data_IF_195351325560
#
_entry.id   IF_195351325560
#
_cell.length_a   1.000
_cell.length_b   1.000
_cell.length_c   1.000
_cell.angle_alpha   90.00
_cell.angle_beta   90.00
_cell.angle_gamma   90.00
#
_symmetry.space_group_name_H-M   'P 1'
#
loop_
_entity.id
_entity.type
_entity.pdbx_description
1 polymer ?
#
# COMPACT_ATOMS: atom_id res chain seq x y z
N UNK A 1 -16.26 21.60 4.71
CA UNK A 1 -16.17 21.03 6.28
C UNK A 1 -14.90 20.97 7.33
N UNK A 2 -14.89 21.87 7.67
CA UNK A 2 -13.46 21.35 8.67
C UNK A 2 -13.47 20.47 9.44
N UNK A 3 -12.32 19.38 9.14
CA UNK A 3 -12.61 18.33 10.46
C UNK A 3 -11.73 19.03 11.07
N UNK A 4 -12.06 18.85 12.42
CA UNK A 4 -10.89 19.94 13.52
C UNK A 4 -10.66 17.83 13.88
N UNK A 5 -9.07 17.94 13.61
CA UNK A 5 -8.08 16.70 13.54
C UNK A 5 -8.10 16.81 15.09
N UNK A 6 -8.54 15.70 16.00
CA UNK A 6 -8.46 15.57 17.09
C UNK A 6 -6.67 15.44 16.99
N UNK A 7 -5.79 15.88 17.76
CA UNK A 7 -4.73 15.77 17.82
C UNK A 7 -4.74 14.07 18.27
N UNK A 8 -3.58 13.32 17.76
CA UNK A 8 -3.04 12.47 18.12
C UNK A 8 -2.44 12.18 19.45
N UNK A 9 -3.47 11.66 20.53
CA UNK A 9 -2.30 11.95 21.99
C UNK A 9 -2.44 10.45 22.30
N UNK A 10 -0.46 10.15 23.10
CA UNK A 10 -0.32 8.95 23.67
C UNK A 10 -0.81 8.61 24.66
N UNK A 11 -1.84 8.38 24.89
CA UNK A 11 -2.70 7.98 26.45
C UNK A 11 -2.16 7.11 26.69
N UNK A 12 -1.45 6.28 27.60
CA UNK A 12 -0.95 5.11 28.60
C UNK A 12 -1.98 4.88 29.35
N UNK A 13 -2.84 5.95 29.94
CA UNK A 13 -3.55 5.74 31.25
C UNK A 13 -4.95 5.18 30.67
N UNK A 14 -5.55 5.26 29.45
CA UNK A 14 -6.12 4.47 28.60
C UNK A 14 -6.35 3.03 28.35
N UNK A 15 -4.88 2.99 27.69
CA UNK A 15 -5.09 1.64 27.59
C UNK A 15 -4.64 1.00 28.59
N UNK A 16 -4.17 1.11 30.18
CA UNK A 16 -4.81 0.01 31.15
C UNK A 16 -5.84 0.05 32.01
N UNK A 17 -6.73 1.57 31.69
CA UNK A 17 -8.10 1.79 32.14
C UNK A 17 -9.09 1.18 31.87
N UNK A 18 -8.93 1.04 30.10
CA UNK A 18 -10.32 0.70 29.15
C UNK A 18 -10.17 -0.53 29.25
N UNK A 19 -11.48 -1.37 28.52
CA UNK A 19 -11.43 -2.94 27.80
C UNK A 19 -11.59 -2.06 26.29
N UNK A 20 -10.39 -3.36 25.49
CA UNK A 20 -10.78 -3.30 23.99
C UNK A 20 -11.36 -4.62 23.78
N UNK A 21 -11.80 -4.64 22.34
CA UNK A 21 -12.42 -5.55 21.79
C UNK A 21 -11.19 -5.79 20.54
N UNK A 22 -10.30 -5.18 20.28
CA UNK A 22 -9.12 -5.68 19.60
C UNK A 22 -7.90 -4.88 20.24
N UNK A 23 -7.04 -5.61 20.07
CA UNK A 23 -5.24 -5.82 20.39
C UNK A 23 -4.30 -5.61 19.18
N UNK A 24 -4.00 -4.55 18.52
CA UNK A 24 -2.99 -4.54 18.14
C UNK A 24 -1.80 -4.70 18.32
N UNK A 25 -0.48 -5.62 17.63
CA UNK A 25 0.60 -5.27 18.18
C UNK A 25 1.21 -5.22 16.57
N UNK A 26 1.90 -4.12 16.67
CA UNK A 26 2.90 -3.32 15.71
C UNK A 26 2.17 -2.47 14.91
N UNK A 27 3.06 -1.24 14.75
CA UNK A 27 2.95 -0.29 14.44
C UNK A 27 2.73 0.12 13.01
N UNK A 28 3.39 -1.09 12.36
CA UNK A 28 3.66 -0.71 10.92
C UNK A 28 2.21 -0.23 10.00
N UNK A 29 2.15 -0.18 8.42
CA UNK A 29 0.79 -0.43 8.00
C UNK A 29 -0.45 -1.18 8.03
N UNK A 30 0.11 -2.40 8.08
CA UNK A 30 -0.78 -3.58 8.09
C UNK A 30 -1.20 -3.18 9.58
N UNK A 31 -0.52 -3.18 10.72
CA UNK A 31 -1.64 -3.21 11.82
C UNK A 31 -2.20 -1.55 12.09
N UNK A 32 -1.76 -0.34 11.63
CA UNK A 32 -2.66 0.87 11.24
C UNK A 32 -3.66 0.84 10.58
N UNK A 33 -3.24 -0.15 9.58
CA UNK A 33 -4.90 -0.05 8.88
C UNK A 33 -5.77 -1.29 9.07
N UNK A 34 -5.34 -2.29 10.06
CA UNK A 34 -6.24 -3.13 10.90
C UNK A 34 -6.98 -2.15 12.10
N UNK A 35 -5.86 -1.77 12.89
CA UNK A 35 -6.63 -0.81 14.01
C UNK A 35 -7.68 0.38 13.27
N UNK A 36 -7.66 1.18 12.19
CA UNK A 36 -8.41 2.28 11.45
C UNK A 36 -9.43 1.25 10.81
N UNK A 37 -9.68 0.23 10.42
CA UNK A 37 -10.87 -0.32 9.45
C UNK A 37 -12.04 -1.24 11.31
N UNK A 38 -11.13 -1.73 12.38
CA UNK A 38 -11.62 -2.12 13.37
C UNK A 38 -12.26 -1.28 14.34
N UNK A 39 -11.76 0.00 14.67
CA UNK A 39 -12.30 1.11 15.13
C UNK A 39 -13.50 2.02 14.43
N UNK A 40 -13.74 1.73 12.71
CA UNK A 40 -14.89 2.87 11.83
C UNK A 40 -15.50 1.46 12.09
N UNK A 41 -15.74 0.00 12.02
CA UNK A 41 -16.96 -0.31 12.69
C UNK A 41 -16.88 -0.35 14.05
N UNK A 42 -16.61 0.81 14.85
CA UNK A 42 -17.15 0.49 16.08
C UNK A 42 -16.72 -0.38 17.09
N UNK A 43 -15.55 -1.01 17.38
CA UNK A 43 -15.06 -1.66 18.00
C UNK A 43 -13.89 -0.80 18.89
N UNK A 44 -13.77 -0.82 20.09
CA UNK A 44 -12.90 -0.06 20.92
C UNK A 44 -11.36 -1.21 20.43
N UNK A 45 -10.79 -0.12 20.03
CA UNK A 45 -8.95 -0.38 19.45
C UNK A 45 -7.82 0.06 20.40
N UNK A 46 -7.01 -1.06 20.83
CA UNK A 46 -5.89 -0.67 21.23
C UNK A 46 -4.82 -0.78 20.38
N UNK A 47 -3.82 -0.17 19.67
CA UNK A 47 -2.67 -0.52 19.21
C UNK A 47 -1.53 0.25 19.89
N UNK A 48 -0.56 -0.79 20.37
CA UNK A 48 1.11 -0.70 20.82
C UNK A 48 2.50 -0.85 19.35
N UNK A 49 3.52 -0.36 19.87
CA UNK A 49 4.40 -0.48 19.01
C UNK A 49 5.64 0.05 20.06
N UNK A 50 6.71 -0.94 19.69
CA UNK A 50 7.26 -1.07 20.41
C UNK A 50 8.83 0.45 20.27
N UNK A 51 8.89 0.42 18.53
CA UNK A 51 9.21 1.88 18.31
C UNK A 51 8.33 3.19 17.95
N UNK A 52 9.00 4.08 17.39
CA UNK A 52 8.06 4.56 15.99
C UNK A 52 7.26 3.99 14.68
N UNK A 53 5.98 3.90 14.78
CA UNK A 53 5.01 4.35 13.79
C UNK A 53 5.42 4.07 12.27
N UNK A 54 5.40 2.90 11.64
CA UNK A 54 6.07 2.42 10.35
C UNK A 54 7.75 2.40 10.16
N UNK A 55 7.87 2.15 11.48
CA UNK A 55 9.74 2.25 11.43
C UNK A 55 10.43 1.14 10.47
N UNK A 56 9.75 0.10 10.38
CA UNK A 56 10.45 -1.28 9.99
C UNK A 56 9.91 -1.30 8.33
N UNK A 57 9.39 -2.45 7.83
CA UNK A 57 9.21 -2.95 6.37
C UNK A 57 8.40 -2.40 6.19
N UNK A 58 7.28 -1.16 6.62
CA UNK A 58 6.65 -0.20 6.59
C UNK A 58 7.37 1.28 5.25
N UNK A 59 8.45 1.38 6.25
CA UNK A 59 9.90 2.22 5.75
C UNK A 59 10.33 1.67 4.98
N UNK A 60 11.03 0.63 5.26
CA UNK A 60 11.95 0.00 3.91
C UNK A 60 11.62 -0.87 2.71
N UNK A 61 10.65 -0.76 2.28
CA UNK A 61 10.16 -1.22 1.09
C UNK A 61 10.42 -0.84 -0.43
N UNK A 62 9.84 -1.01 -1.30
CA UNK A 62 10.38 -0.43 -2.82
C UNK A 62 9.41 0.89 -3.18
N UNK A 63 8.54 0.85 -2.07
CA UNK A 63 7.63 2.53 -2.57
C UNK A 63 6.72 1.64 -3.36
N UNK A 64 6.48 0.94 -4.32
CA UNK A 64 5.76 0.94 -5.07
C UNK A 64 4.23 -0.09 -4.80
N UNK A 65 2.89 1.21 -5.40
CA UNK A 65 1.84 0.59 -5.08
C UNK A 65 1.48 -0.51 -6.11
N UNK A 66 1.30 -1.97 -5.99
CA UNK A 66 1.81 -3.22 -7.46
C UNK A 66 0.33 -3.44 -7.81
N UNK A 67 -0.55 -3.40 -9.03
CA UNK A 67 -1.42 -3.56 -9.82
C UNK A 67 -1.71 -5.05 -9.89
N UNK A 68 -0.73 -5.90 -9.83
CA UNK A 68 -0.44 -7.18 -9.71
C UNK A 68 0.02 -8.41 -10.87
N UNK A 69 0.08 -6.83 -11.99
CA UNK A 69 0.32 -7.89 -13.20
C UNK A 69 1.60 -8.90 -13.38
N UNK A 70 1.93 -9.29 -12.21
CA UNK A 70 3.06 -10.57 -11.81
C UNK A 70 1.77 -11.82 -12.00
N UNK A 71 0.97 -11.52 -11.38
CA UNK A 71 0.19 -12.65 -11.15
C UNK A 71 -0.65 -13.74 -12.21
N UNK A 72 -0.82 -12.34 -13.51
CA UNK A 72 -0.98 -13.06 -14.82
C UNK A 72 0.32 -14.28 -14.99
N UNK A 73 1.21 -14.78 -14.75
CA UNK A 73 2.29 -15.59 -14.71
C UNK A 73 2.31 -17.06 -14.30
N UNK A 74 1.18 -16.60 -13.17
CA UNK A 74 0.79 -17.74 -12.17
C UNK A 74 -0.70 -17.91 -12.70
N UNK A 75 -1.65 -17.07 -12.94
CA UNK A 75 -2.91 -17.36 -13.76
C UNK A 75 -3.83 -16.90 -12.49
N UNK A 76 -3.05 -16.29 -11.44
CA UNK A 76 -3.95 -16.09 -10.35
C UNK A 76 -4.38 -14.67 -10.44
N UNK A 77 -5.72 -14.82 -11.38
CA UNK A 77 -7.09 -13.93 -11.23
C UNK A 77 -7.24 -13.27 -10.34
N UNK A 78 -7.31 -13.92 -9.39
CA UNK A 78 -8.55 -13.13 -8.06
C UNK A 78 -7.68 -12.50 -7.69
N UNK A 79 -6.49 -12.45 -7.05
CA UNK A 79 -4.90 -12.03 -6.80
C UNK A 79 -4.75 -10.36 -7.56
N UNK A 80 -4.64 -10.73 -8.83
CA UNK A 80 -4.89 -9.68 -10.25
C UNK A 80 -5.67 -8.62 -9.84
N UNK A 81 -7.17 -9.28 -8.97
CA UNK A 81 -8.20 -8.18 -9.33
C UNK A 81 -8.35 -7.81 -7.97
N UNK A 82 -7.71 -8.55 -6.72
CA UNK A 82 -7.41 -7.71 -5.39
C UNK A 82 -6.60 -6.49 -5.59
N UNK A 83 -5.38 -6.88 -6.11
CA UNK A 83 -4.53 -5.82 -6.51
C UNK A 83 -4.78 -4.91 -7.04
N UNK A 84 -5.38 -4.35 -8.03
CA UNK A 84 -5.89 -3.39 -9.23
C UNK A 84 -7.58 -2.67 -7.89
N UNK A 85 -8.12 -3.22 -7.13
CA UNK A 85 -8.83 -2.75 -6.28
C UNK A 85 -8.36 -2.29 -5.40
N UNK A 86 -7.53 -2.46 -4.51
CA UNK A 86 -6.22 -2.04 -3.53
C UNK A 86 -5.72 -0.90 -3.85
N UNK A 87 -4.98 -1.09 -4.97
CA UNK A 87 -4.45 0.26 -5.71
C UNK A 87 -5.08 1.31 -6.03
N UNK A 88 -6.06 1.00 -6.71
CA UNK A 88 -7.50 2.32 -6.87
C UNK A 88 -8.01 2.74 -5.21
N UNK A 89 -8.15 1.97 -4.20
CA UNK A 89 -8.23 2.65 -3.42
C UNK A 89 -7.38 3.41 -2.66
N UNK A 90 -6.19 3.05 -2.63
CA UNK A 90 -4.92 3.82 -2.38
C UNK A 90 -5.36 5.68 -2.78
N UNK A 91 -4.88 5.17 -4.33
CA UNK A 91 -5.87 6.22 -5.65
C UNK A 91 -6.58 6.99 -4.87
N UNK A 92 -7.68 6.76 -4.55
CA UNK A 92 -8.52 7.40 -3.50
C UNK A 92 -8.60 8.11 -2.39
N UNK A 93 -8.11 7.21 -1.34
CA UNK A 93 -7.93 7.62 0.00
C UNK A 93 -6.61 8.58 0.16
N UNK A 94 -5.72 7.93 -0.26
CA UNK A 94 -4.19 9.24 -0.62
C UNK A 94 -3.68 9.71 -1.36
N UNK A 95 -4.48 10.50 -2.04
CA UNK A 95 -4.35 10.79 -3.36
C UNK A 95 -2.70 11.47 -3.81
N UNK A 96 -2.68 12.59 -2.39
CA UNK A 96 -1.57 13.06 -2.07
C UNK A 96 -0.08 12.64 -1.88
N UNK A 97 0.06 11.34 -1.50
CA UNK A 97 0.83 10.47 -1.02
C UNK A 97 1.61 9.89 -2.23
N UNK A 98 0.78 9.59 -3.29
CA UNK A 98 1.60 9.01 -4.42
C UNK A 98 1.61 9.38 -5.95
N UNK A 99 2.18 8.80 -6.72
CA UNK A 99 2.30 8.99 -7.72
C UNK A 99 2.10 8.38 -8.76
N UNK A 100 1.87 8.48 -10.15
CA UNK A 100 2.08 7.63 -11.24
C UNK A 100 3.58 7.51 -11.74
N UNK A 101 4.09 5.67 -11.55
CA UNK A 101 5.42 5.60 -11.82
C UNK A 101 5.81 4.93 -13.15
N UNK A 102 6.41 4.82 -14.38
CA UNK A 102 6.27 4.42 -15.47
C UNK A 102 7.27 2.91 -15.15
N UNK A 103 7.40 2.08 -14.76
CA UNK A 103 8.27 0.86 -15.55
C UNK A 103 8.52 -0.20 -16.97
N UNK A 104 9.75 -0.39 -16.96
CA UNK A 104 10.18 -0.86 -18.17
C UNK A 104 10.56 -2.34 -17.95
N UNK A 105 10.36 -3.31 -18.92
CA UNK A 105 10.76 -4.40 -18.89
C UNK A 105 11.70 -4.46 -20.37
N UNK A 106 12.49 -5.15 -20.57
CA UNK A 106 12.98 -5.60 -22.62
C UNK A 106 12.66 -6.86 -22.35
N UNK A 107 11.66 -6.44 -23.55
CA UNK A 107 11.10 -7.32 -24.55
C UNK A 107 12.18 -8.43 -25.52
N UNK A 108 13.75 -8.40 -25.07
CA UNK A 108 14.50 -9.00 -25.82
C UNK A 108 14.39 -10.53 -25.57
N UNK A 109 15.09 -10.40 -26.74
CA UNK A 109 15.20 -12.39 -27.52
C UNK A 109 14.99 -12.56 -28.90
N UNK A 110 15.97 -13.35 -29.66
CA UNK A 110 15.43 -13.90 -31.24
C UNK A 110 14.28 -14.36 -30.99
N UNK A 111 13.29 -13.36 -32.19
CA UNK A 111 12.04 -14.38 -32.90
C UNK A 111 10.93 -13.52 -32.49
N UNK A 112 11.00 -12.65 -31.09
CA UNK A 112 9.97 -12.24 -30.97
C UNK A 112 9.02 -12.89 -29.99
N UNK A 113 8.89 -13.82 -29.64
CA UNK A 113 8.23 -14.88 -28.81
C UNK A 113 8.09 -13.93 -27.03
N UNK A 114 8.74 -13.25 -26.80
CA UNK A 114 8.98 -12.46 -25.44
C UNK A 114 7.87 -10.89 -25.55
N UNK A 115 8.47 -10.52 -26.81
CA UNK A 115 7.23 -9.05 -27.33
C UNK A 115 5.92 -9.84 -27.41
N UNK A 116 5.60 -11.11 -27.91
CA UNK A 116 4.13 -11.60 -28.21
C UNK A 116 3.97 -11.78 -27.00
N UNK A 117 4.15 -12.68 -25.90
CA UNK A 117 3.90 -12.66 -24.64
C UNK A 117 3.64 -11.43 -23.77
N UNK A 118 4.43 -10.23 -23.94
CA UNK A 118 3.87 -9.02 -22.87
C UNK A 118 3.22 -8.88 -23.88
N UNK A 119 2.73 -8.77 -25.47
CA UNK A 119 1.65 -7.76 -25.99
C UNK A 119 -0.08 -8.58 -24.84
N UNK A 120 0.46 -10.18 -25.12
CA UNK A 120 -0.52 -10.88 -24.84
C UNK A 120 -0.84 -10.19 -22.91
N UNK A 121 -0.14 -10.45 -22.29
CA UNK A 121 0.19 -10.02 -20.58
C UNK A 121 -0.54 -8.85 -20.61
N UNK A 122 -0.25 -7.71 -21.24
CA UNK A 122 -0.92 -6.24 -21.48
C UNK A 122 -2.75 -6.20 -22.03
N UNK A 123 -2.84 -7.09 -22.37
CA UNK A 123 -4.36 -7.12 -23.32
C UNK A 123 -4.90 -8.17 -22.10
N UNK A 124 -4.18 -8.96 -21.26
CA UNK A 124 -4.98 -9.90 -20.52
C UNK A 124 -5.27 -8.22 -19.00
N UNK A 125 -4.10 -7.56 -18.63
CA UNK A 125 -4.17 -6.78 -17.83
C UNK A 125 -5.48 -5.39 -18.00
N UNK A 126 -5.04 -5.01 -18.97
CA UNK A 126 -6.09 -3.98 -19.55
C UNK A 126 -7.68 -4.45 -19.52
N UNK A 127 -8.18 -6.04 -19.39
CA UNK A 127 -9.23 -6.84 -19.64
C UNK A 127 -9.92 -6.77 -17.79
N UNK A 128 -8.38 -7.17 -17.28
CA UNK A 128 -8.75 -7.36 -15.48
C UNK A 128 -8.74 -5.94 -14.95
N UNK A 129 -8.44 -5.22 -15.58
CA UNK A 129 -7.77 -3.70 -15.02
C UNK A 129 -8.45 -2.74 -15.45
N UNK A 130 -9.65 -2.83 -15.99
CA UNK A 130 -10.77 -2.28 -16.72
C UNK A 130 -11.24 -0.89 -16.14
N UNK A 131 -11.21 -1.06 -14.92
CA UNK A 131 -11.75 -0.05 -13.64
C UNK A 131 -10.91 0.66 -13.47
N UNK A 132 -9.46 0.51 -13.30
CA UNK A 132 -8.25 0.67 -12.78
C UNK A 132 -8.08 2.43 -11.79
N UNK A 133 -8.94 3.17 -13.01
CA UNK A 133 -9.11 4.59 -13.03
C UNK A 133 -10.31 5.11 -12.93
N UNK A 134 -11.49 4.32 -12.11
CA UNK A 134 -12.27 4.95 -11.61
C UNK A 134 -12.59 5.21 -10.48
N UNK A 135 -13.32 6.69 -10.70
CA UNK A 135 -13.36 7.36 -9.43
C UNK A 135 -12.03 7.34 -9.07
N UNK A 136 -11.12 7.79 -9.95
CA UNK A 136 -9.44 8.33 -9.67
C UNK A 136 -9.24 9.75 -10.32
N UNK A 137 -8.76 10.37 -9.63
CA UNK A 137 -8.53 12.47 -10.05
C UNK A 137 -7.49 12.06 -11.19
N UNK A 138 -7.87 12.61 -12.33
CA UNK A 138 -7.21 12.45 -13.55
C UNK A 138 -5.67 12.60 -13.79
N UNK A 139 -5.07 13.28 -12.84
CA UNK A 139 -3.57 13.70 -12.84
C UNK A 139 -3.34 11.88 -12.36
N UNK A 140 -3.47 10.95 -11.64
CA UNK A 140 -3.11 10.16 -11.21
C UNK A 140 -3.72 8.89 -12.21
N UNK A 141 -4.83 9.02 -13.29
CA UNK A 141 -4.93 8.34 -14.34
C UNK A 141 -3.36 7.24 -14.84
N UNK A 142 -3.45 6.11 -14.29
CA UNK A 142 -2.84 4.99 -14.89
C UNK A 142 -3.10 4.54 -16.44
N UNK A 143 -2.17 5.00 -17.44
CA UNK A 143 -2.27 4.53 -19.17
C UNK A 143 -2.05 2.47 -19.20
N UNK A 144 -2.76 1.97 -19.92
CA UNK A 144 -2.82 0.53 -20.20
C UNK A 144 -1.56 0.18 -20.31
N UNK A 145 -0.73 -0.96 -19.92
CA UNK A 145 0.69 -1.00 -20.47
C UNK A 145 0.63 -1.76 -21.92
N UNK A 146 1.70 -1.29 -22.42
CA UNK A 146 2.08 -1.43 -24.15
C UNK A 146 3.11 -1.89 -24.45
N UNK A 147 3.75 -2.15 -25.33
CA UNK A 147 4.96 -2.62 -26.26
C UNK A 147 5.32 -1.79 -26.97
N UNK A 148 6.48 -1.02 -26.67
CA UNK A 148 7.37 0.37 -27.53
C UNK A 148 8.29 -0.67 -28.58
N UNK A 149 7.78 -0.42 -29.68
CA UNK A 149 9.31 -0.40 -30.60
C UNK A 149 10.90 0.16 -30.53
N UNK A 150 11.10 -0.52 -31.07
CA UNK A 150 12.79 -0.07 -31.12
C UNK A 150 12.66 1.72 -31.95
N UNK A 151 11.53 1.86 -32.39
CA UNK A 151 11.68 3.06 -33.63
C UNK A 151 10.39 4.31 -32.62
N UNK A 152 10.08 3.80 -32.03
CA UNK A 152 9.13 4.64 -30.92
C UNK A 152 9.96 5.27 -29.41
N UNK A 153 10.79 3.69 -29.32
CA UNK A 153 11.80 4.03 -28.26
C UNK A 153 12.66 5.08 -28.37
N UNK A 154 13.35 5.38 -29.75
CA UNK A 154 14.33 6.33 -29.96
C UNK A 154 13.76 7.51 -30.07
N UNK A 155 12.61 8.09 -29.51
CA UNK A 155 11.68 9.19 -28.92
C UNK A 155 11.94 9.53 -27.58
N UNK A 156 12.13 8.78 -26.52
CA UNK A 156 12.12 8.36 -25.30
C UNK A 156 13.40 8.32 -24.79
N UNK A 157 13.77 9.96 -24.06
CA UNK A 157 14.72 9.74 -23.46
C UNK A 157 14.67 9.35 -22.27
N UNK A 158 15.43 8.29 -21.91
CA UNK A 158 15.34 7.15 -20.77
C UNK A 158 16.27 7.44 -19.37
N UNK A 159 17.22 8.77 -20.51
CA UNK A 159 18.66 9.04 -19.98
C UNK A 159 19.47 7.75 -19.25
N UNK A 160 19.39 6.29 -19.60
CA UNK A 160 19.31 4.97 -19.22
C UNK A 160 20.17 4.24 -20.84
N UNK A 161 21.34 3.71 -20.71
CA UNK A 161 21.92 2.60 -21.38
C UNK A 161 21.13 1.59 -21.44
N UNK A 162 19.93 1.59 -21.96
CA UNK A 162 18.67 0.35 -22.43
C UNK A 162 19.33 -0.57 -23.31
N UNK A 163 19.00 -1.56 -23.74
CA UNK A 163 19.91 -2.78 -24.61
C UNK A 163 19.10 -2.57 -25.88
N UNK A 164 19.51 -2.58 -26.93
CA UNK A 164 18.71 -2.58 -28.14
C UNK A 164 17.06 -3.55 -27.70
N UNK A 165 16.42 -3.18 -28.72
CA UNK A 165 15.24 -4.11 -28.59
C UNK A 165 14.05 -3.39 -28.22
N UNK A 166 12.54 -3.89 -28.06
CA UNK A 166 11.63 -3.43 -27.55
C UNK A 166 11.30 -3.83 -25.99
N UNK A 167 10.56 -2.23 -25.95
CA UNK A 167 10.70 -2.69 -24.55
C UNK A 167 9.14 -2.74 -23.98
N UNK A 168 8.77 -3.50 -23.08
CA UNK A 168 6.78 -3.12 -21.95
C UNK A 168 6.86 -2.30 -21.22
N UNK A 169 6.20 -1.45 -21.60
CA UNK A 169 6.29 -0.16 -20.58
C UNK A 169 4.79 -0.29 -20.00
N UNK A 170 4.56 -0.42 -18.42
CA UNK A 170 3.47 -0.24 -18.21
C UNK A 170 3.61 1.35 -16.50
N UNK A 171 2.56 0.84 -15.64
CA UNK A 171 2.75 1.80 -15.08
C UNK A 171 1.71 1.42 -13.36
N UNK A 172 2.06 1.71 -12.46
CA UNK A 172 1.99 1.15 -11.11
C UNK A 172 2.33 2.93 -10.28
N UNK A 173 1.77 2.86 -8.99
CA UNK A 173 1.50 3.78 -8.36
C UNK A 173 3.09 4.23 -7.44
N UNK A 174 4.16 4.93 -6.97
CA UNK A 174 5.23 5.03 -6.14
C UNK A 174 4.33 5.89 -4.91
N UNK A 175 4.62 5.44 -3.93
CA UNK A 175 4.69 6.22 -2.45
C UNK A 175 6.09 7.42 -2.36
N UNK A 176 5.34 8.72 -2.60
CA UNK A 176 6.79 9.42 -2.51
C UNK A 176 6.90 9.58 -0.82
N UNK A 177 6.01 9.58 0.07
CA UNK A 177 6.40 9.51 1.75
C UNK A 177 6.02 8.70 1.96
N UNK A 178 6.39 6.96 2.48
CA UNK A 178 6.42 5.97 3.00
C UNK A 178 5.79 6.24 4.41
N UNK A 179 6.66 6.83 5.02
CA UNK A 179 6.71 7.46 6.60
C UNK A 179 5.11 8.39 6.71
N UNK A 180 5.03 9.25 5.74
CA UNK A 180 4.23 9.98 6.04
C UNK A 180 2.42 9.59 5.54
N UNK A 181 2.56 8.80 4.69
CA UNK A 181 1.55 8.05 4.43
C UNK A 181 1.41 7.06 5.23
N UNK A 182 1.79 6.27 6.29
CA UNK A 182 1.59 5.48 7.52
C UNK A 182 1.06 6.24 8.76
N UNK A 183 1.55 7.36 8.70
CA UNK A 183 1.39 8.45 10.07
C UNK A 183 0.41 8.88 9.48
N UNK A 184 -0.49 9.29 8.60
CA UNK A 184 -1.53 9.51 8.15
C UNK A 184 -2.81 8.33 8.36
N UNK A 185 -2.00 7.24 7.70
CA UNK A 185 -3.20 6.57 8.59
C UNK A 185 -2.99 6.03 10.17
N UNK A 186 -2.20 5.98 11.04
CA UNK A 186 -2.41 6.34 12.01
C UNK A 186 -3.23 7.78 13.09
N UNK A 187 -3.30 8.66 12.45
CA UNK A 187 -3.95 9.67 12.23
C UNK A 187 -5.48 9.44 12.19
N UNK A 188 -5.22 8.55 11.12
CA UNK A 188 -7.07 8.61 10.26
C UNK A 188 -7.32 7.36 12.26
N UNK A 189 -6.91 6.12 12.25
CA UNK A 189 -7.25 5.15 13.43
C UNK A 189 -7.51 5.68 14.44
N UNK A 190 -6.55 7.20 15.02
CA UNK A 190 -6.52 7.94 16.24
C UNK A 190 -8.20 8.81 16.16
N UNK A 191 -8.45 9.16 15.07
CA UNK A 191 -9.74 10.16 14.96
C UNK A 191 -11.15 8.98 14.73
N UNK A 192 -10.52 7.47 14.67
CA UNK A 192 -11.90 6.88 14.42
C UNK A 192 -11.81 6.55 15.94
N UNK A 193 -11.03 6.47 16.88
CA UNK A 193 -11.17 6.36 18.36
C UNK A 193 -10.56 5.15 18.89
N UNK A 194 -9.60 4.40 17.69
CA UNK A 194 -8.55 4.03 18.38
C UNK A 194 -7.53 4.53 19.11
N UNK A 195 -6.88 4.06 20.25
CA UNK A 195 -5.96 4.04 21.06
C UNK A 195 -4.69 3.54 21.04
N UNK A 196 -3.78 4.34 20.38
CA UNK A 196 -2.62 3.97 19.73
C UNK A 196 -1.51 4.41 20.42
N UNK A 197 -0.68 3.50 20.88
CA UNK A 197 0.94 3.58 22.07
C UNK A 197 1.73 3.48 20.96
N UNK A 198 3.01 4.37 20.54
CA UNK A 198 4.43 3.92 19.83
C UNK A 198 5.55 4.23 21.29
N UNK A 199 6.19 3.56 21.28
CA UNK A 199 7.60 2.97 22.41
C UNK A 199 6.85 2.47 23.81
N UNK A 200 5.74 1.15 23.07
CA UNK A 200 5.55 0.37 24.16
C UNK A 200 5.70 -1.12 23.34
N UNK A 201 6.06 -2.13 24.65
CA UNK A 201 6.68 -3.04 23.32
C UNK A 201 5.82 -4.36 24.63
N UNK A 202 4.95 -5.22 23.43
CA UNK A 202 4.34 -6.15 24.32
C UNK A 202 4.76 -7.63 24.30
N UNK A 203 5.16 -7.67 25.62
CA UNK A 203 6.33 -8.87 26.22
C UNK A 203 5.67 -10.21 26.57
N UNK A 204 4.28 -9.81 26.81
CA UNK A 204 3.78 -11.01 27.16
C UNK A 204 1.88 -10.86 26.57
N UNK A 205 1.54 -12.23 26.45
CA UNK A 205 0.59 -12.22 25.83
C UNK A 205 -0.72 -13.45 27.51
N UNK A 206 -1.09 -12.85 27.95
CA UNK A 206 -1.80 -14.07 28.69
C UNK A 206 -3.04 -14.57 28.62
N UNK A 207 -3.52 -15.59 28.78
CA UNK A 207 -4.51 -16.15 28.46
C UNK A 207 -5.47 -16.87 28.92
N UNK A 208 -5.49 -15.77 30.07
CA UNK A 208 -6.12 -15.98 31.13
C UNK A 208 -6.85 -14.89 31.38
N UNK A 209 -8.62 -14.76 31.53
CA UNK A 209 -9.56 -13.57 31.85
C UNK A 209 -9.49 -12.89 32.90
N UNK A 210 -8.34 -13.57 34.18
CA UNK A 210 -9.19 -12.81 35.61
C UNK A 210 -7.67 -12.23 35.88
N UNK A 211 -6.54 -12.08 35.45
CA UNK A 211 -5.71 -10.81 36.05
C UNK A 211 -4.90 -9.85 35.27
N UNK A 212 -5.90 -8.80 34.85
CA UNK A 212 -4.80 -7.61 34.29
C UNK A 212 -3.83 -7.21 35.44
N UNK A 213 -2.40 -7.68 35.05
CA UNK A 213 -0.95 -6.97 35.67
C UNK A 213 -0.65 -6.10 34.67
N UNK A 214 -1.42 -4.84 34.97
CA UNK A 214 -0.49 -3.48 34.32
C UNK A 214 0.92 -3.70 34.65
N UNK A 215 2.12 -3.90 33.75
CA UNK A 215 3.38 -3.82 34.61
C UNK A 215 3.94 -3.36 33.12
N UNK A 216 4.24 -1.33 33.27
CA UNK A 216 5.22 -1.32 31.97
C UNK A 216 6.77 -1.04 33.27
N UNK A 217 7.57 -1.35 32.11
CA UNK A 217 8.94 -1.71 32.42
C UNK A 217 9.38 -0.59 31.49
#
# INVERSE_FOLDING_TARGET
MHLSATPMVRDLDALTSRRFDVLVVGGGIHGLMAAWDAATRGLHVALVERHDFGGAASFHHHRTLHGGMRYLQTADLSRLRESVRERRTWARIAPHFIAPQPFAVIAGGPGGKAEGLLRAGFAADALFAWDRNRDVQEFLHLPPGRVIDATERRGIDTGALLPPGSLGLWYDYRTEHAERLTFAVALAAASAGAVLANYVDAIELFDQPKQAVAGFG
#
